data_IF_345548595207
#
_entry.id   IF_345548595207
#
_cell.length_a   1.000
_cell.length_b   1.000
_cell.length_c   1.000
_cell.angle_alpha   90.00
_cell.angle_beta   90.00
_cell.angle_gamma   90.00
#
_symmetry.space_group_name_H-M   'P 1'
#
loop_
_entity.id
_entity.type
_entity.pdbx_description
1 polymer ?
#
# COMPACT_ATOMS: atom_id res chain seq x y z
N UNK A 1 31.54 23.55 -31.20
CA UNK A 1 30.23 23.36 -30.60
C UNK A 1 30.02 21.94 -30.45
N UNK A 2 30.24 22.02 -29.08
CA UNK A 2 30.23 20.64 -28.61
C UNK A 2 28.77 21.12 -27.66
N UNK A 3 28.16 20.08 -28.32
CA UNK A 3 26.71 19.92 -27.48
C UNK A 3 27.20 18.96 -26.41
N UNK A 4 26.41 19.20 -25.17
CA UNK A 4 26.47 19.05 -23.98
C UNK A 4 25.16 18.70 -23.44
N UNK A 5 24.74 17.07 -23.96
CA UNK A 5 24.04 16.09 -24.01
C UNK A 5 23.63 16.22 -22.24
N UNK A 6 23.26 17.71 -21.69
CA UNK A 6 22.67 17.57 -20.51
C UNK A 6 21.84 16.05 -19.91
N UNK A 7 22.26 14.98 -19.41
CA UNK A 7 21.27 14.03 -19.31
C UNK A 7 20.52 14.71 -17.75
N UNK A 8 19.25 14.93 -18.07
CA UNK A 8 18.20 15.59 -17.37
C UNK A 8 17.68 14.36 -16.30
N UNK A 9 18.50 13.87 -14.88
CA UNK A 9 17.23 13.72 -14.22
C UNK A 9 16.37 14.51 -13.52
N UNK A 10 14.90 13.79 -13.21
CA UNK A 10 14.16 15.32 -12.62
C UNK A 10 14.78 15.78 -11.08
N UNK A 11 15.30 15.41 -10.60
CA UNK A 11 16.48 15.81 -9.55
C UNK A 11 17.67 16.83 -10.05
N UNK A 12 17.16 18.16 -10.58
CA UNK A 12 17.91 19.41 -10.75
C UNK A 12 18.96 19.10 -9.08
N UNK A 13 20.10 19.74 -9.57
CA UNK A 13 21.11 19.40 -8.45
C UNK A 13 20.74 20.42 -7.31
N UNK A 14 19.96 19.98 -5.92
CA UNK A 14 19.77 20.92 -5.32
C UNK A 14 20.79 21.13 -4.28
N UNK A 15 21.57 21.89 -4.24
CA UNK A 15 22.76 22.49 -3.70
C UNK A 15 22.84 23.45 -2.63
N UNK A 16 23.69 23.60 -1.24
CA UNK A 16 23.66 24.41 -0.12
C UNK A 16 23.98 25.66 -0.76
N UNK A 17 22.87 26.48 -0.17
CA UNK A 17 23.36 28.19 -0.49
C UNK A 17 24.68 28.35 0.96
N UNK A 18 25.14 27.45 1.72
CA UNK A 18 26.48 27.70 2.27
C UNK A 18 27.65 27.86 1.65
N UNK A 19 27.66 26.31 1.06
CA UNK A 19 28.78 25.94 0.61
C UNK A 19 28.53 25.17 -0.84
N UNK A 20 27.54 24.88 -1.36
CA UNK A 20 27.31 24.39 -2.47
C UNK A 20 27.54 23.04 -2.75
N UNK A 21 27.73 22.04 -1.55
CA UNK A 21 27.26 20.50 -1.97
C UNK A 21 26.21 19.99 -1.71
N UNK A 22 26.19 19.03 -2.13
CA UNK A 22 24.17 18.45 -2.34
C UNK A 22 23.52 18.49 -0.92
N UNK A 23 22.53 18.69 -1.20
CA UNK A 23 21.38 19.12 0.19
C UNK A 23 20.21 17.43 0.33
N UNK A 24 20.01 16.85 1.32
CA UNK A 24 19.14 15.67 1.15
C UNK A 24 18.36 16.73 2.01
N UNK A 25 16.97 16.05 2.10
CA UNK A 25 15.49 16.45 2.74
C UNK A 25 15.75 15.67 4.14
N UNK A 26 15.58 16.48 5.35
CA UNK A 26 15.57 16.18 6.56
C UNK A 26 13.67 15.26 6.88
N UNK A 27 13.50 14.19 7.12
CA UNK A 27 12.27 13.72 7.48
C UNK A 27 11.42 14.15 8.36
N UNK A 28 10.30 14.73 8.62
CA UNK A 28 9.71 15.18 9.74
C UNK A 28 10.01 16.99 9.29
N UNK A 29 10.74 17.43 8.87
CA UNK A 29 11.03 19.39 8.72
C UNK A 29 10.64 19.33 7.32
N UNK A 30 10.52 20.91 7.22
CA UNK A 30 10.18 21.21 6.17
C UNK A 30 11.55 21.75 5.69
N UNK A 31 12.51 20.69 5.70
CA UNK A 31 14.09 21.48 5.54
C UNK A 31 15.10 20.83 4.44
N UNK A 32 16.02 20.78 4.13
CA UNK A 32 17.46 20.31 3.35
C UNK A 32 18.09 20.52 4.19
N UNK A 33 19.03 19.38 4.56
CA UNK A 33 19.95 19.39 5.33
C UNK A 33 21.36 19.09 4.44
N UNK A 34 22.64 20.01 4.65
CA UNK A 34 23.99 20.20 4.18
C UNK A 34 24.63 19.14 5.04
N UNK A 35 24.89 17.48 4.55
CA UNK A 35 25.80 16.70 5.05
C UNK A 35 27.18 16.80 4.61
N UNK A 36 27.63 18.41 4.69
CA UNK A 36 28.91 18.79 4.54
C UNK A 36 29.09 19.25 5.23
N UNK A 37 28.75 20.81 5.28
CA UNK A 37 28.61 21.64 6.14
C UNK A 37 27.50 21.89 7.62
N UNK A 38 26.70 20.94 7.75
CA UNK A 38 25.59 21.07 8.23
C UNK A 38 24.31 21.79 8.53
N UNK A 39 24.91 23.08 7.26
CA UNK A 39 23.67 23.97 6.96
C UNK A 39 22.10 23.59 6.17
N UNK A 40 21.33 24.06 7.08
CA UNK A 40 19.96 24.14 6.97
C UNK A 40 18.70 25.00 6.38
N UNK A 41 18.73 23.93 5.07
CA UNK A 41 18.01 25.49 3.89
C UNK A 41 16.56 25.21 3.82
N UNK A 42 15.69 25.67 4.82
CA UNK A 42 13.86 25.76 4.47
C UNK A 42 13.55 25.65 3.24
N UNK A 43 12.54 24.43 2.77
CA UNK A 43 12.15 24.63 1.77
C UNK A 43 10.77 25.72 2.08
N UNK A 44 10.71 26.02 1.23
CA UNK A 44 9.60 27.40 1.25
C UNK A 44 8.06 26.60 0.94
N UNK A 45 6.75 26.44 1.64
CA UNK A 45 5.85 25.75 0.73
C UNK A 45 4.83 26.97 0.20
N UNK A 46 4.58 27.26 -0.79
CA UNK A 46 3.79 28.48 -1.17
C UNK A 46 2.37 27.30 -1.39
N UNK A 47 1.54 28.26 -0.54
CA UNK A 47 0.23 28.01 0.49
C UNK A 47 -1.00 27.93 -0.91
N UNK A 48 -0.79 28.52 -2.44
CA UNK A 48 -1.41 28.85 -3.28
C UNK A 48 -1.03 27.55 -4.41
N UNK A 49 0.29 27.12 -4.63
CA UNK A 49 0.22 25.86 -5.26
C UNK A 49 -0.33 24.50 -4.61
N UNK A 50 -0.04 24.69 -2.84
CA UNK A 50 -0.83 23.83 -2.27
C UNK A 50 -2.86 23.28 -1.98
N UNK A 51 -3.05 24.65 -2.35
CA UNK A 51 -4.65 24.37 -2.28
C UNK A 51 -5.07 24.04 -4.16
N UNK A 52 -3.92 24.12 -4.97
CA UNK A 52 -3.97 23.58 -6.62
C UNK A 52 -3.71 22.35 -6.25
N UNK A 53 -2.58 21.87 -5.45
CA UNK A 53 -2.15 20.10 -5.55
C UNK A 53 -2.96 19.37 -4.84
N UNK A 54 -4.29 19.88 -4.31
CA UNK A 54 -5.20 19.52 -3.91
C UNK A 54 -6.49 19.47 -4.71
N UNK A 55 -6.35 20.08 -5.57
CA UNK A 55 -7.79 20.32 -6.68
C UNK A 55 -7.99 18.66 -7.69
N UNK A 56 -8.85 18.34 -7.52
CA UNK A 56 -8.77 17.14 -8.43
C UNK A 56 -9.03 16.99 -9.76
N UNK A 57 -8.58 16.22 -11.00
CA UNK A 57 -9.12 16.16 -11.94
C UNK A 57 -9.99 15.62 -12.79
N UNK A 58 -10.71 16.15 -13.72
CA UNK A 58 -11.80 15.46 -14.02
C UNK A 58 -11.12 13.82 -15.18
N UNK A 59 -11.74 13.18 -14.58
CA UNK A 59 -11.10 11.82 -15.47
C UNK A 59 -11.63 11.38 -16.92
N UNK A 60 -12.77 11.77 -17.48
CA UNK A 60 -13.52 11.60 -18.27
C UNK A 60 -13.15 12.58 -18.99
N UNK A 61 -12.68 13.89 -19.03
CA UNK A 61 -12.27 14.96 -19.58
C UNK A 61 -10.71 14.90 -19.94
N UNK A 62 -10.08 13.93 -18.88
CA UNK A 62 -8.32 14.19 -18.96
C UNK A 62 -8.44 13.14 -20.17
N UNK A 63 -9.17 11.63 -20.05
CA UNK A 63 -9.24 10.76 -20.99
C UNK A 63 -9.47 11.00 -22.61
N UNK A 64 -10.42 11.83 -22.98
CA UNK A 64 -10.90 12.69 -23.68
C UNK A 64 -9.77 13.17 -24.38
N UNK A 65 -9.28 14.48 -23.69
CA UNK A 65 -8.55 15.44 -24.01
C UNK A 65 -6.73 14.47 -24.81
N UNK A 66 -6.76 13.79 -25.57
CA UNK A 66 -5.92 13.20 -26.28
C UNK A 66 -4.27 13.35 -25.45
N UNK A 67 -3.95 12.65 -24.78
CA UNK A 67 -2.57 12.44 -23.45
C UNK A 67 -1.35 13.62 -24.42
N UNK A 68 -1.19 13.61 -25.30
CA UNK A 68 -0.35 15.06 -25.95
C UNK A 68 -0.19 16.63 -25.56
N UNK A 69 -1.69 16.89 -24.40
CA UNK A 69 -1.81 18.07 -24.40
C UNK A 69 -1.66 18.24 -22.91
N UNK A 70 -1.26 17.38 -22.09
CA UNK A 70 -1.29 17.09 -20.45
C UNK A 70 0.15 17.05 -20.68
N UNK A 71 0.66 18.00 -19.16
CA UNK A 71 1.94 17.79 -18.60
C UNK A 71 2.24 16.45 -18.18
N UNK A 72 3.04 16.38 -19.87
CA UNK A 72 3.93 14.92 -18.62
C UNK A 72 5.09 15.29 -18.43
N UNK A 73 6.08 15.09 -17.97
CA UNK A 73 7.45 14.90 -17.82
C UNK A 73 7.96 13.90 -18.02
N UNK A 74 9.20 14.03 -19.19
CA UNK A 74 10.21 13.10 -18.85
C UNK A 74 11.17 12.78 -18.11
N UNK A 75 11.17 11.40 -17.32
CA UNK A 75 12.41 10.96 -16.42
C UNK A 75 12.96 9.62 -16.68
N UNK A 76 13.70 9.67 -16.23
CA UNK A 76 15.07 8.43 -16.71
C UNK A 76 14.79 7.86 -16.01
N UNK A 77 14.38 6.78 -16.19
CA UNK A 77 14.23 5.43 -15.40
C UNK A 77 14.98 4.51 -15.34
N UNK A 78 14.95 3.37 -14.51
CA UNK A 78 15.70 1.94 -14.98
C UNK A 78 14.78 0.97 -14.15
N UNK A 79 14.90 0.17 -15.04
CA UNK A 79 13.99 -0.94 -14.71
C UNK A 79 14.96 -2.24 -13.92
N UNK A 80 14.16 -2.79 -13.03
CA UNK A 80 14.61 -3.48 -12.33
C UNK A 80 14.66 -5.17 -13.01
N UNK A 81 15.67 -5.69 -13.31
CA UNK A 81 15.27 -7.21 -14.14
C UNK A 81 14.77 -8.67 -13.19
N UNK A 82 15.21 -8.18 -11.66
CA UNK A 82 14.80 -8.93 -10.67
C UNK A 82 13.42 -8.79 -10.28
N UNK A 83 12.88 -7.64 -10.42
CA UNK A 83 11.05 -7.56 -9.28
C UNK A 83 10.75 -6.85 -10.73
N UNK A 84 10.86 -6.02 -11.78
CA UNK A 84 10.12 -5.40 -12.65
C UNK A 84 10.07 -3.94 -12.10
N UNK A 85 10.45 -3.81 -11.15
CA UNK A 85 10.44 -2.00 -10.59
C UNK A 85 11.09 -1.07 -11.09
N UNK A 86 10.40 0.25 -11.33
CA UNK A 86 11.07 1.30 -12.49
C UNK A 86 11.33 2.48 -11.54
N UNK A 87 12.71 2.96 -11.07
CA UNK A 87 12.87 3.62 -10.26
C UNK A 87 13.85 4.96 -10.79
N UNK A 88 14.02 5.87 -9.98
CA UNK A 88 14.63 6.94 -10.54
C UNK A 88 16.51 7.00 -10.16
N UNK A 89 17.53 7.24 -10.20
CA UNK A 89 18.40 7.01 -9.93
C UNK A 89 19.04 8.80 -9.88
N UNK A 90 19.94 8.91 -8.72
CA UNK A 90 20.09 10.68 -8.67
C UNK A 90 21.74 10.78 -9.53
N UNK A 91 21.33 11.85 -10.30
CA UNK A 91 22.68 12.23 -11.23
C UNK A 91 23.79 12.01 -10.79
N UNK A 92 24.84 11.27 -11.95
CA UNK A 92 25.87 10.72 -11.54
C UNK A 92 25.79 9.36 -10.71
N UNK A 93 24.79 8.84 -10.43
CA UNK A 93 24.96 7.40 -9.81
C UNK A 93 25.08 6.70 -10.95
N UNK A 94 26.04 5.88 -11.50
CA UNK A 94 25.98 4.57 -12.54
C UNK A 94 25.49 3.37 -11.80
N UNK A 95 25.90 3.24 -10.68
CA UNK A 95 25.21 1.40 -9.99
C UNK A 95 24.86 1.29 -8.74
N UNK A 96 23.89 1.13 -8.55
CA UNK A 96 23.23 0.71 -7.28
C UNK A 96 22.54 -0.87 -6.77
N UNK A 97 21.87 -0.71 -5.99
CA UNK A 97 20.89 -2.02 -5.78
C UNK A 97 19.64 -1.92 -5.59
N UNK A 98 18.60 -2.67 -5.81
CA UNK A 98 17.30 -2.32 -6.18
C UNK A 98 16.57 -2.47 -4.69
N UNK A 99 15.78 -1.16 -4.40
CA UNK A 99 15.52 -1.37 -2.77
C UNK A 99 14.14 -2.11 -2.68
N UNK A 100 13.83 -2.95 -3.49
CA UNK A 100 12.94 -3.76 -3.49
C UNK A 100 12.90 -5.15 -3.72
N UNK A 101 14.30 -5.45 -3.87
CA UNK A 101 14.45 -7.21 -4.02
C UNK A 101 16.00 -7.42 -4.06
N UNK A 102 16.49 -6.35 -3.80
CA UNK A 102 18.79 -6.10 -3.64
C UNK A 102 19.10 -6.59 -5.08
N UNK A 103 18.61 -6.79 -6.00
CA UNK A 103 19.23 -7.43 -7.28
C UNK A 103 20.01 -6.16 -7.96
N UNK A 104 21.61 -6.46 -7.98
CA UNK A 104 22.28 -4.96 -9.26
C UNK A 104 21.04 -4.34 -9.74
N UNK A 105 21.76 -2.73 -10.00
CA UNK A 105 20.84 -2.11 -11.27
C UNK A 105 22.09 -1.32 -11.88
N UNK A 106 22.00 -0.86 -12.90
CA UNK A 106 23.12 -0.03 -13.94
C UNK A 106 22.52 0.77 -14.69
N UNK A 107 23.16 2.15 -14.84
CA UNK A 107 22.67 3.33 -15.37
C UNK A 107 22.28 3.16 -16.68
N UNK A 108 23.28 2.28 -17.55
CA UNK A 108 23.31 1.97 -18.62
C UNK A 108 22.27 1.42 -19.14
N UNK A 109 21.24 0.86 -18.45
CA UNK A 109 19.94 0.27 -18.72
C UNK A 109 18.46 1.24 -18.64
N UNK A 110 19.18 2.48 -18.16
CA UNK A 110 18.27 4.03 -18.33
C UNK A 110 17.34 4.32 -19.40
N UNK A 111 16.62 3.96 -19.55
CA UNK A 111 15.71 4.64 -20.42
C UNK A 111 14.61 6.08 -20.07
N UNK A 112 14.16 7.05 -21.39
CA UNK A 112 13.55 7.67 -20.57
C UNK A 112 11.85 7.39 -20.77
N UNK A 113 11.27 7.69 -20.19
CA UNK A 113 9.56 7.09 -19.71
C UNK A 113 8.74 9.23 -19.26
N UNK A 114 8.25 9.39 -20.17
CA UNK A 114 6.66 10.13 -20.55
C UNK A 114 5.72 9.91 -19.18
N UNK A 115 5.71 10.46 -18.21
CA UNK A 115 4.48 9.88 -17.24
C UNK A 115 3.91 11.57 -17.26
N UNK A 116 3.06 11.09 -16.89
CA UNK A 116 2.12 12.56 -15.56
C UNK A 116 2.41 12.52 -14.68
N UNK A 117 2.75 13.83 -14.85
CA UNK A 117 3.07 14.96 -13.77
C UNK A 117 2.58 14.18 -12.08
N UNK A 118 3.25 13.44 -10.85
CA UNK A 118 2.12 14.18 -9.81
C UNK A 118 1.49 15.34 -8.97
N UNK A 119 0.44 15.70 -9.19
CA UNK A 119 0.12 16.62 -8.34
C UNK A 119 0.35 17.25 -7.08
N UNK A 120 0.75 15.87 -5.83
CA UNK A 120 1.28 16.39 -5.16
C UNK A 120 1.92 14.56 -4.25
N UNK A 121 2.80 14.95 -3.11
CA UNK A 121 3.38 14.18 -2.30
C UNK A 121 3.12 14.06 -0.60
N UNK A 122 3.65 13.34 0.18
CA UNK A 122 3.35 13.30 1.31
C UNK A 122 5.26 13.26 1.44
N UNK A 123 5.24 14.32 2.10
CA UNK A 123 7.03 13.83 2.74
C UNK A 123 7.17 13.02 3.60
N UNK A 124 8.57 12.01 3.22
CA UNK A 124 8.56 11.77 4.70
C UNK A 124 8.49 12.33 5.89
N UNK A 125 8.23 11.75 7.67
CA UNK A 125 7.55 12.05 8.41
C UNK A 125 8.48 11.49 9.73
N UNK A 126 8.77 10.20 9.24
CA UNK A 126 9.62 8.86 10.13
C UNK A 126 10.99 8.92 9.44
N UNK A 127 12.07 8.96 10.51
CA UNK A 127 13.36 9.69 10.12
C UNK A 127 13.78 8.02 10.02
N UNK A 128 15.05 7.76 9.61
CA UNK A 128 15.76 6.30 8.82
C UNK A 128 15.95 5.42 10.53
N UNK A 129 16.46 6.02 11.40
CA UNK A 129 16.81 5.29 12.15
C UNK A 129 15.32 4.93 13.26
N UNK A 130 14.39 5.89 13.16
CA UNK A 130 12.91 5.61 13.73
C UNK A 130 12.49 4.40 13.17
N UNK A 131 12.66 4.27 11.93
CA UNK A 131 12.01 3.29 10.87
C UNK A 131 13.11 1.99 11.16
N UNK A 132 13.97 2.14 11.33
CA UNK A 132 15.13 1.15 11.88
C UNK A 132 14.13 0.63 12.90
N UNK A 133 13.68 1.17 14.59
CA UNK A 133 13.20 0.73 15.23
C UNK A 133 11.98 0.24 15.60
N UNK A 134 11.42 1.02 14.37
CA UNK A 134 10.15 -0.26 13.84
C UNK A 134 10.06 -1.22 13.55
N UNK A 135 11.32 -1.58 12.00
CA UNK A 135 11.02 -2.62 11.93
C UNK A 135 12.14 -3.61 12.78
N UNK A 136 13.00 -3.27 13.76
CA UNK A 136 13.24 -4.48 14.82
C UNK A 136 11.87 -4.69 16.00
N UNK A 137 11.22 -3.52 16.45
CA UNK A 137 10.36 -3.94 16.70
C UNK A 137 9.19 -5.15 16.26
N UNK A 138 8.76 -4.66 15.05
CA UNK A 138 8.03 -5.88 14.75
C UNK A 138 8.82 -7.01 13.83
N UNK A 139 10.19 -7.23 14.03
CA UNK A 139 11.02 -8.79 13.78
C UNK A 139 11.00 -9.27 15.16
N UNK A 140 10.82 -8.76 16.73
CA UNK A 140 10.80 -9.73 17.74
C UNK A 140 9.49 -10.25 17.57
N UNK A 141 8.30 -9.44 17.12
CA UNK A 141 6.76 -10.05 17.37
C UNK A 141 6.68 -11.40 16.46
N UNK A 142 7.74 -11.86 15.65
CA UNK A 142 7.40 -12.78 14.12
C UNK A 142 8.14 -13.96 15.51
N UNK A 143 6.92 -15.19 15.86
CA UNK A 143 7.23 -16.08 17.18
C UNK A 143 8.08 -16.78 15.85
N UNK A 144 7.06 -17.30 14.84
CA UNK A 144 7.42 -18.35 14.10
C UNK A 144 8.49 -18.73 12.76
N UNK A 145 9.04 -17.40 13.32
CA UNK A 145 10.00 -16.81 11.56
C UNK A 145 11.26 -17.13 12.16
N UNK A 146 12.38 -17.96 11.15
CA UNK A 146 13.66 -18.34 11.56
C UNK A 146 14.65 -17.80 12.13
N UNK A 147 15.17 -18.31 13.04
CA UNK A 147 16.48 -17.39 13.85
C UNK A 147 16.99 -16.84 13.52
N UNK A 148 17.78 -17.36 11.82
CA UNK A 148 19.27 -16.89 10.85
C UNK A 148 18.23 -15.92 10.72
N UNK A 149 16.65 -15.80 9.75
CA UNK A 149 16.06 -14.30 9.94
C UNK A 149 16.29 -13.50 10.55
N UNK A 150 15.98 -13.30 11.49
CA UNK A 150 15.86 -12.63 13.09
C UNK A 150 17.13 -11.88 12.90
N UNK A 151 18.50 -12.69 13.11
CA UNK A 151 20.18 -12.35 12.80
C UNK A 151 20.84 -12.03 11.70
N UNK A 152 20.22 -12.05 10.62
CA UNK A 152 20.25 -11.46 9.16
C UNK A 152 19.66 -9.78 9.32
N UNK A 153 18.18 -9.95 9.64
CA UNK A 153 17.80 -8.48 9.70
C UNK A 153 18.35 -8.05 10.37
N UNK A 154 18.81 -8.25 11.81
CA UNK A 154 19.56 -7.15 13.16
C UNK A 154 20.87 -6.75 11.83
N UNK A 155 21.53 -7.45 11.27
CA UNK A 155 22.61 -7.05 10.51
C UNK A 155 22.59 -5.97 9.11
N UNK A 156 21.59 -6.07 8.83
CA UNK A 156 20.95 -5.61 7.88
C UNK A 156 20.68 -3.87 8.63
N UNK A 157 21.43 -3.18 8.38
CA UNK A 157 21.20 -1.60 8.89
C UNK A 157 20.34 -0.58 7.76
N UNK A 158 20.46 -1.06 6.41
CA UNK A 158 19.53 0.10 5.59
C UNK A 158 18.07 -0.55 5.36
N UNK A 159 17.74 0.98 5.55
CA UNK A 159 15.95 0.91 4.84
C UNK A 159 16.16 1.85 3.54
N UNK A 160 15.94 1.39 2.65
CA UNK A 160 15.74 2.65 1.58
C UNK A 160 14.42 2.98 1.43
N UNK A 161 15.10 4.67 1.64
CA UNK A 161 13.25 5.81 1.18
C UNK A 161 12.84 5.78 -0.01
N UNK A 162 12.08 5.22 -0.36
CA UNK A 162 11.35 5.16 -1.52
C UNK A 162 9.72 5.73 -1.34
N UNK A 163 9.94 6.97 -2.86
CA UNK A 163 8.39 7.35 -2.96
C UNK A 163 7.77 6.32 -3.73
N UNK A 164 6.49 5.74 -3.47
CA UNK A 164 5.69 5.24 -4.60
C UNK A 164 4.72 5.82 -5.13
N UNK A 165 4.26 5.46 -6.54
CA UNK A 165 3.23 6.13 -6.92
C UNK A 165 1.65 5.65 -6.79
N UNK A 166 0.76 6.22 -6.94
CA UNK A 166 -0.30 6.06 -6.26
C UNK A 166 -1.47 6.84 -7.35
N UNK A 167 -2.53 6.52 -7.68
CA UNK A 167 -4.20 7.11 -8.02
C UNK A 167 -4.95 7.10 -6.95
N UNK A 168 -5.50 8.41 -6.41
CA UNK A 168 -6.49 8.63 -5.54
C UNK A 168 -7.64 8.88 -6.69
N UNK A 169 -8.98 8.33 -6.44
CA UNK A 169 -10.03 8.55 -7.20
C UNK A 169 -11.42 8.87 -6.24
N UNK A 170 -12.15 9.98 -7.17
CA UNK A 170 -12.99 10.34 -6.23
C UNK A 170 -14.32 9.74 -7.03
N UNK A 171 -15.59 9.21 -6.24
CA UNK A 171 -16.39 9.29 -7.50
C UNK A 171 -17.50 9.35 -6.48
N UNK A 172 -19.10 9.83 -6.84
CA UNK A 172 -20.01 9.67 -6.33
C UNK A 172 -21.04 8.59 -7.19
N UNK A 173 -21.27 7.44 -6.45
CA UNK A 173 -22.15 6.33 -6.95
C UNK A 173 -23.62 6.28 -6.66
N UNK A 174 -24.35 5.51 -7.52
CA UNK A 174 -26.02 5.19 -7.33
C UNK A 174 -25.78 3.45 -7.56
N UNK A 175 -26.53 2.71 -6.64
CA UNK A 175 -25.79 1.76 -6.90
C UNK A 175 -27.32 0.96 -6.65
N UNK A 176 -28.46 0.67 -7.98
CA UNK A 176 -29.56 -0.20 -7.92
C UNK A 176 -29.22 -1.84 -8.05
N UNK A 177 -29.92 -2.45 -6.53
CA UNK A 177 -29.81 -3.88 -6.44
C UNK A 177 -31.14 -4.23 -6.28
N UNK A 178 -30.96 -6.10 -6.44
CA UNK A 178 -32.20 -6.80 -5.89
C UNK A 178 -30.75 -8.09 -5.32
N UNK A 179 -31.76 -8.46 -4.63
CA UNK A 179 -31.84 -9.21 -3.44
C UNK A 179 -32.91 -10.16 -2.67
N UNK A 180 -32.53 -10.78 -1.43
CA UNK A 180 -33.77 -11.49 -0.50
C UNK A 180 -33.40 -11.14 0.86
N UNK A 181 -33.63 -10.71 1.37
CA UNK A 181 -33.58 -10.33 3.04
C UNK A 181 -34.42 -11.80 3.69
N UNK A 182 -32.89 -12.15 4.77
CA UNK A 182 -33.04 -13.61 5.59
C UNK A 182 -33.60 -13.22 7.06
N UNK A 183 -34.94 -13.43 7.64
CA UNK A 183 -35.18 -12.88 9.21
C UNK A 183 -35.29 -14.63 10.01
N UNK A 184 -34.20 -14.68 10.41
CA UNK A 184 -34.65 -15.82 11.20
C UNK A 184 -35.28 -16.00 12.31
N UNK A 185 -35.82 -17.24 12.48
CA UNK A 185 -36.48 -17.91 13.20
C UNK A 185 -36.40 -19.53 13.91
N UNK A 186 -36.88 -19.98 14.80
CA UNK A 186 -36.48 -21.04 15.43
C UNK A 186 -37.49 -21.66 15.46
N UNK A 187 -37.52 -23.23 15.32
CA UNK A 187 -38.73 -24.14 14.80
C UNK A 187 -37.77 -25.22 15.37
N UNK A 188 -39.11 -26.34 16.04
CA UNK A 188 -38.83 -27.32 16.22
C UNK A 188 -39.11 -28.69 15.90
N UNK A 189 -38.44 -29.48 15.33
CA UNK A 189 -38.10 -30.31 14.28
C UNK A 189 -37.92 -31.69 15.23
N UNK A 190 -39.30 -32.55 15.17
CA UNK A 190 -39.11 -34.30 16.41
C UNK A 190 -37.94 -34.61 14.92
N UNK A 191 -37.37 -35.58 15.19
CA UNK A 191 -36.64 -36.75 14.95
C UNK A 191 -36.24 -37.67 15.56
N UNK A 192 -36.18 -39.23 14.60
CA UNK A 192 -35.80 -40.84 15.81
C UNK A 192 -34.48 -40.53 15.75
N UNK A 193 -33.86 -40.94 17.01
CA UNK A 193 -32.49 -41.47 17.31
C UNK A 193 -32.69 -42.86 18.27
N UNK A 194 -32.01 -44.34 17.76
CA UNK A 194 -32.09 -45.16 18.07
C UNK A 194 -33.48 -45.81 18.21
N UNK A 195 -34.35 -45.02 17.76
CA UNK A 195 -35.56 -45.89 17.87
C UNK A 195 -37.24 -44.44 18.91
N UNK A 196 -35.97 -43.83 19.14
CA UNK A 196 -37.15 -42.82 20.36
C UNK A 196 -37.24 -41.71 19.49
N UNK A 197 -38.25 -40.93 19.84
CA UNK A 197 -38.27 -39.90 19.39
C UNK A 197 -37.81 -38.87 19.85
N UNK A 198 -37.15 -37.84 19.68
CA UNK A 198 -36.46 -36.65 20.26
C UNK A 198 -36.90 -35.17 19.20
N UNK A 199 -36.43 -34.46 20.40
CA UNK A 199 -36.76 -32.80 19.58
C UNK A 199 -35.48 -32.30 19.51
N UNK A 200 -35.33 -31.31 18.35
CA UNK A 200 -34.27 -30.92 18.19
C UNK A 200 -34.76 -28.48 18.24
N UNK A 201 -34.60 -27.88 18.33
CA UNK A 201 -34.34 -26.46 17.69
C UNK A 201 -33.37 -26.50 16.66
N UNK A 202 -33.89 -25.87 15.68
CA UNK A 202 -33.32 -25.93 14.44
C UNK A 202 -33.68 -24.16 13.85
N UNK A 203 -32.54 -23.29 13.27
CA UNK A 203 -33.01 -21.87 13.42
C UNK A 203 -32.95 -21.97 11.47
N UNK A 204 -34.32 -21.62 11.16
CA UNK A 204 -34.85 -21.14 9.82
C UNK A 204 -34.64 -20.18 9.35
N UNK A 205 -34.98 -19.82 7.97
CA UNK A 205 -34.30 -18.30 7.40
C UNK A 205 -35.48 -17.92 6.80
N UNK A 206 -36.84 -17.08 7.17
CA UNK A 206 -37.27 -16.78 6.12
C UNK A 206 -36.74 -15.77 4.71
N UNK A 207 -37.11 -16.01 3.76
CA UNK A 207 -36.72 -15.41 2.41
C UNK A 207 -37.51 -14.56 2.01
N UNK A 208 -37.58 -13.26 1.99
CA UNK A 208 -38.14 -12.21 1.18
C UNK A 208 -37.65 -11.20 -0.15
N UNK A 209 -38.20 -11.60 -1.05
CA UNK A 209 -37.55 -10.76 -2.13
C UNK A 209 -37.43 -8.77 -2.02
N UNK A 210 -36.29 -8.57 -2.08
CA UNK A 210 -36.20 -7.14 -1.90
C UNK A 210 -35.67 -6.62 -3.17
N UNK A 211 -35.77 -4.96 -3.09
CA UNK A 211 -34.46 -3.90 -4.09
C UNK A 211 -34.70 -2.98 -3.59
N UNK A 212 -33.72 -2.72 -4.15
CA UNK A 212 -33.25 -0.83 -3.46
C UNK A 212 -32.42 -0.16 -3.96
N UNK A 213 -31.65 0.90 -3.50
CA UNK A 213 -31.17 2.15 -4.23
C UNK A 213 -30.08 2.33 -2.83
N UNK A 214 -28.75 2.09 -3.55
CA UNK A 214 -27.85 3.14 -2.09
C UNK A 214 -26.96 3.75 -2.99
N UNK A 215 -27.15 4.83 -2.42
CA UNK A 215 -25.98 6.26 -2.91
C UNK A 215 -24.32 5.82 -1.53
N UNK A 216 -23.50 6.11 -2.57
CA UNK A 216 -22.23 6.66 -1.66
C UNK A 216 -21.09 7.81 -2.41
N UNK A 217 -20.70 7.85 -1.93
CA UNK A 217 -19.44 9.08 -2.57
C UNK A 217 -18.22 8.59 -1.70
N UNK A 218 -16.85 8.28 -2.81
CA UNK A 218 -15.88 7.99 -2.29
C UNK A 218 -14.87 9.21 -2.55
N UNK A 219 -14.18 9.33 -1.22
CA UNK A 219 -13.28 10.21 -1.35
C UNK A 219 -11.72 9.58 -1.27
N UNK A 220 -10.91 10.07 -2.36
CA UNK A 220 -9.46 9.56 -1.81
C UNK A 220 -9.50 7.78 -1.96
N UNK A 221 -10.06 7.44 -2.71
CA UNK A 221 -9.63 5.96 -2.96
C UNK A 221 -8.32 5.55 -3.53
N UNK A 222 -7.27 5.37 -2.88
CA UNK A 222 -5.91 5.20 -2.69
C UNK A 222 -5.58 3.29 -3.76
N UNK A 223 -5.08 3.67 -5.00
CA UNK A 223 -4.47 2.19 -5.74
C UNK A 223 -3.32 2.69 -5.90
N UNK A 224 -2.27 1.72 -6.10
CA UNK A 224 -1.19 1.49 -5.66
C UNK A 224 -0.64 1.59 -7.50
N UNK A 225 -0.11 2.49 -8.19
CA UNK A 225 0.11 2.35 -9.37
C UNK A 225 1.51 2.02 -9.95
N UNK A 226 1.58 0.75 -8.80
CA UNK A 226 2.91 0.03 -9.02
C UNK A 226 2.88 -1.46 -8.88
N UNK A 227 3.87 -2.68 -9.64
CA UNK A 227 3.65 -4.00 -9.48
C UNK A 227 4.70 -4.29 -8.75
N UNK A 228 5.81 -3.91 -8.09
CA UNK A 228 6.93 -3.72 -7.87
C UNK A 228 6.95 -4.54 -5.83
N UNK A 229 5.76 -4.47 -5.94
CA UNK A 229 5.53 -4.89 -4.00
C UNK A 229 4.12 -5.29 -3.94
N UNK A 230 4.08 -6.47 -3.04
CA UNK A 230 2.84 -7.32 -3.53
C UNK A 230 1.96 -6.30 -2.11
N UNK A 231 0.49 -6.17 -3.40
CA UNK A 231 -0.63 -5.47 -2.89
C UNK A 231 -1.19 -5.99 -1.66
N UNK A 232 -1.35 -7.21 -0.98
CA UNK A 232 -1.62 -7.58 -0.25
C UNK A 232 -1.38 -7.23 1.54
N UNK A 233 -0.02 -6.38 1.30
CA UNK A 233 0.96 -5.50 2.24
C UNK A 233 0.98 -3.96 2.31
N UNK A 234 0.59 -3.92 0.86
CA UNK A 234 0.95 -2.48 0.29
C UNK A 234 -0.62 -1.58 1.04
N UNK A 235 -1.56 -2.60 0.83
CA UNK A 235 -2.84 -1.48 0.89
C UNK A 235 -3.03 -1.87 2.72
N UNK A 236 -2.46 -2.73 3.45
CA UNK A 236 -2.53 -2.63 4.65
C UNK A 236 -1.43 -1.70 5.12
N UNK A 237 -0.50 -0.79 4.59
CA UNK A 237 -0.08 0.27 5.13
C UNK A 237 -0.79 1.57 5.57
N UNK A 238 -2.20 1.86 4.86
CA UNK A 238 -3.30 2.81 4.97
C UNK A 238 -3.95 2.60 6.24
N UNK A 239 -4.08 3.80 7.09
CA UNK A 239 -4.45 4.91 6.90
C UNK A 239 -3.62 5.90 6.15
N UNK A 240 -3.38 6.59 5.51
CA UNK A 240 -2.39 7.89 5.34
C UNK A 240 -3.14 9.54 5.25
N UNK A 241 -2.41 9.82 5.52
CA UNK A 241 -2.80 11.28 6.03
C UNK A 241 -2.48 12.29 5.13
N UNK A 242 -3.61 11.91 4.28
CA UNK A 242 -3.63 12.57 2.71
C UNK A 242 -4.18 14.49 2.84
N UNK A 243 -4.47 14.74 4.43
CA UNK A 243 -4.60 16.24 4.37
C UNK A 243 -3.53 16.94 4.29
N UNK A 244 -2.28 16.43 4.48
CA UNK A 244 -0.89 16.63 4.84
C UNK A 244 -0.11 16.85 3.22
N UNK A 245 -0.96 16.62 2.27
CA UNK A 245 -0.29 16.75 1.19
C UNK A 245 0.16 18.03 0.63
N UNK A 246 1.24 18.01 0.43
CA UNK A 246 1.98 18.89 -0.66
C UNK A 246 1.89 19.11 -1.76
N UNK A 247 2.39 20.10 -2.56
CA UNK A 247 2.33 19.95 -4.22
C UNK A 247 3.51 19.24 -4.54
N UNK A 248 3.55 18.53 -5.38
CA UNK A 248 4.99 18.29 -6.02
C UNK A 248 5.91 19.06 -6.10
N UNK A 249 7.05 18.73 -5.65
CA UNK A 249 8.15 19.56 -5.40
C UNK A 249 9.15 18.56 -4.80
N UNK A 250 10.56 18.79 -5.87
CA UNK A 250 12.07 17.68 -5.92
C UNK A 250 12.52 17.83 -5.06
N UNK A 251 12.39 18.79 -4.33
CA UNK A 251 13.37 19.40 -2.81
C UNK A 251 12.93 18.33 -2.04
N UNK A 252 11.55 17.57 -1.78
CA UNK A 252 11.56 16.43 -0.75
C UNK A 252 11.63 14.90 -1.59
N UNK A 253 12.16 15.07 -2.68
CA UNK A 253 12.86 13.75 -3.16
C UNK A 253 13.79 13.42 -2.89
N UNK A 254 15.22 14.39 -2.60
CA UNK A 254 15.99 14.55 -2.32
C UNK A 254 16.63 13.77 -1.09
N UNK A 255 18.09 12.84 -1.89
CA UNK A 255 18.28 11.61 -0.80
C UNK A 255 17.25 10.53 -0.98
N UNK A 256 15.90 10.45 -1.35
CA UNK A 256 14.81 9.37 -2.03
C UNK A 256 15.21 9.26 -3.18
N UNK A 257 14.51 7.59 -3.36
CA UNK A 257 14.14 7.39 -4.49
C UNK A 257 12.80 7.26 -4.61
N UNK A 258 12.81 7.29 -6.44
CA UNK A 258 11.12 7.59 -6.91
C UNK A 258 11.01 6.32 -7.77
N UNK A 259 9.73 5.80 -7.68
CA UNK A 259 9.40 4.76 -8.56
C UNK A 259 8.40 5.11 -9.79
N UNK A 260 8.67 4.63 -10.85
CA UNK A 260 7.33 5.71 -11.98
C UNK A 260 6.23 4.39 -11.44
N UNK A 261 4.93 5.02 -12.09
CA UNK A 261 3.96 4.68 -11.98
C UNK A 261 4.31 3.31 -13.24
N UNK A 262 3.45 2.11 -13.71
CA UNK A 262 4.37 0.87 -14.09
C UNK A 262 2.35 0.38 -14.66
N UNK A 263 1.74 0.98 -13.67
CA UNK A 263 -0.13 1.00 -13.98
C UNK A 263 -0.51 2.05 -14.55
N UNK A 264 -1.25 2.27 -15.13
CA UNK A 264 -1.86 3.39 -15.76
C UNK A 264 -3.31 3.91 -15.21
N UNK A 265 -3.74 5.26 -15.59
CA UNK A 265 -4.82 5.95 -15.29
C UNK A 265 -6.09 4.93 -15.40
N UNK A 266 -6.16 4.71 -16.32
CA UNK A 266 -7.99 3.70 -16.66
C UNK A 266 -7.47 2.18 -16.13
N UNK A 267 -6.03 1.31 -15.65
CA UNK A 267 -6.41 0.20 -15.27
C UNK A 267 -6.23 0.78 -13.60
N UNK A 268 -5.84 2.07 -13.14
CA UNK A 268 -5.97 2.73 -11.23
C UNK A 268 -7.52 2.46 -12.07
N UNK A 269 -7.88 3.19 -12.73
CA UNK A 269 -9.67 3.38 -12.34
C UNK A 269 -10.14 1.84 -12.33
N UNK A 270 -9.94 0.59 -12.85
CA UNK A 270 -10.50 -0.65 -12.84
C UNK A 270 -10.41 -1.20 -11.45
N UNK A 271 -9.26 -1.12 -11.07
CA UNK A 271 -9.28 -1.28 -9.78
C UNK A 271 -9.50 -0.63 -8.53
N UNK A 272 -9.83 0.78 -8.80
CA UNK A 272 -10.76 1.81 -7.86
C UNK A 272 -12.08 1.14 -7.86
N UNK A 273 -12.63 0.84 -9.02
CA UNK A 273 -13.87 0.45 -8.87
C UNK A 273 -14.09 -0.32 -8.34
N UNK A 274 -12.97 -1.70 -8.52
CA UNK A 274 -13.25 -3.33 -7.33
C UNK A 274 -13.23 -2.90 -5.96
N UNK A 275 -12.39 -2.15 -5.54
CA UNK A 275 -12.60 -1.76 -3.97
C UNK A 275 -13.51 -0.69 -3.77
N UNK A 276 -14.35 -0.25 -4.89
CA UNK A 276 -15.36 0.86 -4.45
C UNK A 276 -17.12 -0.37 -3.94
N UNK A 277 -16.36 -1.44 -5.18
CA UNK A 277 -17.46 -2.36 -5.33
C UNK A 277 -17.90 -3.08 -4.42
N UNK A 278 -16.59 -3.49 -3.77
CA UNK A 278 -16.53 -4.17 -2.17
C UNK A 278 -17.55 -3.41 -1.01
N UNK A 279 -17.27 -2.03 -0.78
CA UNK A 279 -17.76 -0.68 0.19
C UNK A 279 -19.58 -0.86 -0.60
N UNK A 280 -19.62 -0.68 -1.32
CA UNK A 280 -20.92 -0.65 -2.17
C UNK A 280 -21.99 -2.36 -1.56
N UNK A 281 -21.40 -3.05 -1.68
CA UNK A 281 -21.98 -4.67 -1.66
C UNK A 281 -22.12 -4.65 -0.03
N UNK A 282 -21.63 -3.79 1.00
CA UNK A 282 -21.42 -3.71 2.31
C UNK A 282 -23.07 -2.90 2.64
N UNK A 283 -22.72 -1.95 1.83
CA UNK A 283 -24.11 -0.91 2.16
C UNK A 283 -25.43 -1.35 1.31
N UNK A 284 -25.13 -2.10 0.36
CA UNK A 284 -26.13 -3.05 -0.22
C UNK A 284 -26.83 -4.23 0.90
N UNK A 285 -26.14 -4.37 1.54
CA UNK A 285 -26.28 -5.67 2.70
C UNK A 285 -26.79 -4.71 4.03
N UNK A 286 -26.72 -3.81 4.17
CA UNK A 286 -26.86 -3.32 5.17
C UNK A 286 -28.47 -2.65 5.21
N UNK A 287 -28.14 -1.95 4.09
CA UNK A 287 -29.63 -1.41 3.13
C UNK A 287 -30.95 -2.81 3.06
N UNK A 288 -30.55 -4.00 2.68
CA UNK A 288 -31.42 -5.00 2.88
C UNK A 288 -31.72 -5.28 4.46
N UNK A 289 -31.09 -5.61 5.30
CA UNK A 289 -31.22 -5.85 6.61
C UNK A 289 -31.54 -7.08 7.13
N UNK A 290 -32.10 -8.05 8.15
CA UNK A 290 -32.84 -8.84 8.71
C UNK A 290 -30.89 -9.66 9.01
N UNK A 291 -31.00 -11.09 9.54
CA UNK A 291 -29.96 -11.66 9.92
C UNK A 291 -29.21 -12.01 8.66
N UNK A 292 -29.49 -12.65 7.26
CA UNK A 292 -28.97 -12.88 6.55
C UNK A 292 -29.32 -11.89 5.07
N UNK A 293 -28.04 -12.10 4.55
CA UNK A 293 -28.29 -11.12 3.16
C UNK A 293 -28.08 -11.68 1.65
N UNK A 294 -28.68 -12.37 0.93
CA UNK A 294 -28.51 -12.31 -0.58
C UNK A 294 -28.79 -11.22 -1.56
N UNK A 295 -27.54 -10.84 -2.10
CA UNK A 295 -27.55 -10.44 -3.44
C UNK A 295 -27.78 -10.87 -4.69
N UNK A 296 -28.44 -10.84 -5.20
CA UNK A 296 -28.75 -11.75 -6.98
C UNK A 296 -27.99 -10.65 -7.90
N UNK A 297 -28.43 -9.12 -8.06
CA UNK A 297 -27.66 -8.19 -8.53
C UNK A 297 -27.47 -6.88 -7.80
N UNK A 298 -26.21 -5.84 -8.41
CA UNK A 298 -26.18 -4.44 -8.63
C UNK A 298 -26.00 -3.95 -9.94
N UNK A 299 -26.24 -2.55 -10.10
CA UNK A 299 -25.92 -1.63 -10.97
C UNK A 299 -25.33 -0.70 -10.38
N UNK A 300 -24.51 -0.21 -10.81
CA UNK A 300 -23.66 1.01 -10.54
C UNK A 300 -22.92 1.64 -11.49
N UNK A 301 -23.64 3.26 -11.39
CA UNK A 301 -23.25 4.14 -11.59
C UNK A 301 -22.27 5.17 -10.89
N UNK A 302 -21.24 5.41 -12.06
CA UNK A 302 -20.18 6.20 -11.58
C UNK A 302 -20.00 7.32 -12.02
N UNK A 303 -20.52 8.75 -10.97
CA UNK A 303 -20.63 10.16 -11.60
C UNK A 303 -19.43 10.68 -11.13
N UNK A 304 -19.54 11.82 -11.44
CA UNK A 304 -18.24 12.70 -11.06
C UNK A 304 -16.57 12.40 -10.74
N UNK A 305 -16.33 11.81 -11.86
CA UNK A 305 -14.86 10.69 -11.69
C UNK A 305 -14.07 11.84 -11.90
N UNK A 306 -12.96 12.03 -10.50
CA UNK A 306 -12.12 12.92 -10.37
C UNK A 306 -10.88 11.13 -9.93
N UNK A 307 -9.62 12.14 -10.37
CA UNK A 307 -8.36 11.74 -10.11
C UNK A 307 -7.23 12.31 -9.72
N UNK A 308 -6.04 12.21 -8.80
CA UNK A 308 -5.19 12.93 -8.57
C UNK A 308 -3.76 11.64 -8.57
N UNK A 309 -2.73 12.09 -9.17
CA UNK A 309 -1.65 11.39 -9.05
C UNK A 309 -0.97 11.58 -8.27
N UNK A 310 0.09 10.85 -7.17
CA UNK A 310 0.35 11.14 -6.09
C UNK A 310 1.70 10.45 -5.59
N UNK A 311 2.17 11.21 -5.04
CA UNK A 311 3.99 10.21 -4.49
C UNK A 311 3.15 10.22 -2.96
N UNK A 312 3.93 8.80 -2.11
CA UNK A 312 3.82 8.06 -0.98
C UNK A 312 4.84 7.48 -0.63
N UNK A 313 5.01 7.85 0.81
CA UNK A 313 6.88 7.73 1.23
C UNK A 313 7.01 6.31 2.39
N UNK A 314 7.69 5.28 1.47
CA UNK A 314 7.92 3.81 2.30
C UNK A 314 9.07 4.37 2.43
N UNK A 315 9.25 3.30 4.16
CA UNK A 315 10.54 2.75 4.07
C UNK A 315 10.50 1.55 3.58
N UNK A 316 11.67 0.47 2.88
CA UNK A 316 11.75 -0.48 2.58
C UNK A 316 13.15 -1.25 2.83
N UNK A 317 12.81 -2.61 2.84
CA UNK A 317 14.02 -3.06 3.41
C UNK A 317 13.83 -4.67 2.75
N UNK A 318 14.36 -4.88 1.54
CA UNK A 318 14.59 -6.68 0.79
C UNK A 318 15.18 -7.06 1.43
N UNK A 319 15.14 -8.24 1.60
CA UNK A 319 15.96 -9.91 1.91
C UNK A 319 16.12 -10.76 1.24
N UNK A 320 17.06 -12.00 0.98
CA UNK A 320 16.89 -13.17 0.51
C UNK A 320 17.07 -13.95 1.23
N UNK A 321 15.99 -15.19 1.79
CA UNK A 321 16.35 -16.22 2.38
C UNK A 321 15.45 -17.21 1.63
N UNK A 322 16.32 -18.58 1.38
CA UNK A 322 16.46 -19.30 0.84
C UNK A 322 15.65 -19.38 -0.98
N UNK A 323 16.61 -18.84 -1.59
CA UNK A 323 16.28 -18.26 -2.97
C UNK A 323 14.92 -16.83 -2.84
N UNK A 324 14.15 -17.19 -2.16
CA UNK A 324 13.12 -16.33 -1.88
C UNK A 324 13.73 -15.07 -1.57
N UNK A 325 12.40 -14.07 -2.08
CA UNK A 325 12.82 -12.71 -1.97
C UNK A 325 11.64 -12.08 -0.73
N UNK A 326 11.84 -11.53 0.26
CA UNK A 326 11.12 -11.29 1.14
C UNK A 326 10.98 -9.67 1.72
N UNK A 327 10.15 -8.68 1.77
CA UNK A 327 9.94 -7.57 1.79
C UNK A 327 9.26 -6.82 3.09
N UNK A 328 10.08 -6.06 3.84
CA UNK A 328 9.06 -5.42 4.45
C UNK A 328 9.16 -3.57 4.46
N UNK A 329 8.53 -3.47 4.94
CA UNK A 329 7.73 -1.67 4.39
C UNK A 329 7.24 -1.20 5.72
N UNK A 330 7.39 0.24 5.70
CA UNK A 330 6.68 1.39 7.01
C UNK A 330 6.29 1.81 6.16
N UNK A 331 5.07 2.57 6.60
CA UNK A 331 4.39 4.05 5.80
C UNK A 331 5.31 5.30 6.66
N UNK A 332 6.11 5.60 5.75
CA UNK A 332 6.69 7.01 6.22
C UNK A 332 6.25 7.78 6.92
N UNK A 333 4.85 8.18 7.09
CA UNK A 333 3.88 9.02 7.89
C UNK A 333 3.64 8.72 8.80
N UNK A 334 3.14 7.09 9.09
CA UNK A 334 2.09 6.92 10.09
C UNK A 334 3.04 5.86 10.86
N UNK A 335 4.37 5.15 10.18
CA UNK A 335 4.86 3.96 10.72
C UNK A 335 4.22 2.90 10.75
N UNK A 336 3.21 2.47 10.19
CA UNK A 336 2.28 1.50 9.92
C UNK A 336 3.21 0.72 9.50
N UNK A 337 3.70 -0.73 10.01
CA UNK A 337 4.82 -2.14 9.82
C UNK A 337 4.18 -3.22 8.36
N UNK A 338 4.28 -3.51 7.51
CA UNK A 338 4.02 -4.67 6.78
C UNK A 338 5.11 -5.59 6.59
N UNK A 339 4.79 -6.72 6.31
CA UNK A 339 6.16 -7.20 5.68
C UNK A 339 6.09 -8.99 5.26
N UNK A 340 6.71 -9.50 4.93
CA UNK A 340 6.87 -11.13 4.27
C UNK A 340 7.57 -11.58 5.37
N UNK A 341 7.39 -12.64 5.39
CA UNK A 341 7.91 -13.68 6.43
C UNK A 341 8.26 -15.18 5.94
N UNK A 342 9.37 -16.01 6.06
CA UNK A 342 9.41 -17.30 5.92
C UNK A 342 8.61 -17.57 7.22
N UNK A 343 8.44 -18.94 7.02
CA UNK A 343 7.70 -19.74 8.39
C UNK A 343 8.80 -21.33 8.32
N UNK A 344 8.70 -21.03 10.14
CA UNK A 344 10.22 -22.14 10.62
C UNK A 344 9.14 -23.65 10.37
N UNK A 345 9.04 -24.00 10.00
CA UNK A 345 8.52 -25.53 10.16
C UNK A 345 8.30 -26.26 10.60
N UNK A 346 9.74 -26.28 11.85
CA UNK A 346 10.45 -27.13 12.76
C UNK A 346 9.86 -26.27 13.98
N UNK A 347 10.07 -24.77 14.14
CA UNK A 347 9.21 -23.94 15.33
C UNK A 347 7.25 -24.23 15.15
N UNK A 348 6.83 -24.42 14.30
CA UNK A 348 5.49 -24.46 14.22
C UNK A 348 5.11 -26.05 14.49
N UNK A 349 5.99 -26.87 14.04
CA UNK A 349 5.84 -28.48 14.25
C UNK A 349 5.95 -29.07 15.68
N UNK A 350 6.87 -27.95 16.52
CA UNK A 350 7.18 -28.14 17.92
C UNK A 350 6.13 -27.73 18.96
N UNK A 351 5.71 -26.01 18.61
CA UNK A 351 4.63 -25.89 18.83
C UNK A 351 3.41 -26.70 18.86
N UNK A 352 3.22 -27.37 17.60
CA UNK A 352 1.80 -28.35 17.06
C UNK A 352 1.98 -29.39 18.46
N UNK A 353 3.46 -30.14 18.46
CA UNK A 353 3.37 -30.94 19.10
C UNK A 353 3.24 -30.84 20.55
N UNK A 354 3.68 -29.85 21.08
CA UNK A 354 3.85 -29.40 22.22
C UNK A 354 1.93 -29.36 22.99
N UNK A 355 1.43 -28.83 21.71
CA UNK A 355 -0.20 -28.52 21.99
C UNK A 355 -0.79 -30.01 22.14
N UNK A 356 -0.93 -30.74 21.33
CA UNK A 356 -1.13 -32.17 21.46
C UNK A 356 -0.49 -33.26 23.18
N UNK A 357 0.38 -32.86 23.28
CA UNK A 357 1.15 -33.14 24.61
C UNK A 357 0.32 -32.78 25.56
N UNK A 358 0.30 -31.38 26.12
CA UNK A 358 -1.01 -30.75 26.74
C UNK A 358 -2.39 -31.22 26.61
N UNK A 359 -3.22 -31.44 25.64
CA UNK A 359 -4.34 -31.93 25.22
C UNK A 359 -4.48 -33.97 25.93
N UNK A 360 -3.24 -34.52 25.96
CA UNK A 360 -3.24 -35.64 26.16
C UNK A 360 -3.00 -35.75 27.60
N UNK A 361 -2.05 -34.77 28.08
CA UNK A 361 -2.04 -34.58 29.72
C UNK A 361 -3.37 -34.52 30.35
N UNK A 362 -4.08 -33.50 29.59
CA UNK A 362 -5.46 -32.93 30.04
C UNK A 362 -6.46 -34.29 29.84
N UNK A 363 -6.22 -34.71 29.05
CA UNK A 363 -7.11 -35.96 28.94
C UNK A 363 -6.78 -37.28 30.01
N UNK A 364 -5.48 -37.68 29.84
CA UNK A 364 -5.03 -38.22 30.80
C UNK A 364 -5.35 -37.93 32.46
N UNK A 365 -5.43 -36.97 32.71
CA UNK A 365 -5.57 -36.06 34.50
C UNK A 365 -7.34 -36.35 34.30
N UNK A 366 -8.22 -35.63 33.35
CA UNK A 366 -9.34 -35.87 33.35
C UNK A 366 -9.84 -37.68 33.54
N UNK A 367 -9.57 -38.12 32.59
CA UNK A 367 -10.04 -39.40 33.25
C UNK A 367 -9.77 -40.27 34.24
N UNK A 368 -8.25 -40.29 34.78
CA UNK A 368 -7.78 -40.38 35.94
C UNK A 368 -7.98 -39.70 37.81
N UNK A 369 -8.67 -38.55 37.44
CA UNK A 369 -9.17 -37.53 38.52
C UNK A 369 -10.55 -36.89 38.35
N UNK A 370 -11.18 -37.19 37.19
CA UNK A 370 -12.48 -36.42 37.26
C UNK A 370 -14.02 -37.26 37.20
N UNK A 371 -13.58 -38.83 38.24
CA UNK A 371 -14.50 -39.59 37.89
C UNK A 371 -15.68 -38.85 39.14
#
# INVERSE_FOLDING_TARGET
MENEDKKSSNQNEIVCNQCGAKLTFAPGTDSLKCEFCGAVNTIEVDTDKKVEANQEIDYHEFINKQLDTQPTTEILTIKCDGCGAETTFDPNVISDSCGFCDSPLTSKEGHKASIIQPKGMLPFKIKDKEGLELYRTWLRKLWFAPNKLKSYARQTEKLAGIYIPYWTFDSKTTTKYTGERGDNYEETESYTENGESKERTVTKTNWTHVRGRVHRDFDDVLVPASNSLPLKYVEKLEPWDLNNMLPYDTKYLSGFKSESYQKGLEDGFVSARSKMENVIREDVRRDIGGDQQKIHSTDTDFDAVTFKHILLPIWISAYRYNTKVYRFMINGRTGEVQGERPYSWIKITLFTLMIICIIAIIYYLVDTYGG
#
